data_IF_941078126899
#
_entry.id   IF_941078126899
#
_cell.length_a   1.000
_cell.length_b   1.000
_cell.length_c   1.000
_cell.angle_alpha   90.00
_cell.angle_beta   90.00
_cell.angle_gamma   90.00
#
_symmetry.space_group_name_H-M   'P 1'
#
loop_
_entity.id
_entity.type
_entity.pdbx_description
1 polymer ?
#
# COMPACT_ATOMS: atom_id res chain seq x y z
N UNK A 1 -49.24 -16.07 -73.01
CA UNK A 1 -50.65 -16.36 -72.03
C UNK A 1 -50.63 -17.44 -70.91
N UNK A 2 -50.52 -17.11 -70.15
CA UNK A 2 -49.82 -17.78 -68.77
C UNK A 2 -50.77 -19.24 -68.90
N UNK A 3 -50.05 -20.65 -68.66
CA UNK A 3 -50.54 -21.53 -67.88
C UNK A 3 -49.40 -22.60 -67.50
N UNK A 4 -49.56 -23.74 -66.54
CA UNK A 4 -48.77 -23.55 -65.66
C UNK A 4 -47.63 -24.80 -65.64
N UNK A 5 -46.48 -24.86 -64.52
CA UNK A 5 -46.04 -26.87 -64.71
C UNK A 5 -46.42 -27.32 -63.78
N UNK A 6 -46.64 -28.78 -64.38
CA UNK A 6 -47.31 -29.72 -63.33
C UNK A 6 -46.17 -30.74 -62.79
N UNK A 7 -46.09 -30.89 -61.78
CA UNK A 7 -44.66 -31.77 -61.22
C UNK A 7 -44.81 -33.18 -61.69
N UNK A 8 -44.10 -34.02 -61.69
CA UNK A 8 -43.68 -35.43 -60.94
C UNK A 8 -42.59 -35.40 -60.88
N UNK A 9 -41.29 -35.81 -59.93
CA UNK A 9 -40.33 -36.91 -59.44
C UNK A 9 -39.72 -37.93 -60.56
N UNK A 10 -38.40 -37.60 -59.87
CA UNK A 10 -37.78 -38.54 -60.11
C UNK A 10 -35.92 -38.53 -59.11
N UNK A 11 -36.09 -39.75 -58.15
CA UNK A 11 -34.65 -39.78 -57.70
C UNK A 11 -33.69 -40.03 -58.02
N UNK A 12 -32.32 -39.43 -57.32
CA UNK A 12 -31.21 -40.26 -56.99
C UNK A 12 -30.42 -40.24 -55.48
N UNK A 13 -30.26 -41.45 -55.63
CA UNK A 13 -29.39 -41.67 -54.27
C UNK A 13 -28.46 -40.50 -53.63
N UNK A 14 -28.26 -40.84 -52.28
CA UNK A 14 -27.42 -39.85 -51.66
C UNK A 14 -26.52 -41.04 -50.85
N UNK A 15 -24.79 -40.24 -51.34
CA UNK A 15 -23.49 -39.96 -51.35
C UNK A 15 -23.08 -39.81 -49.95
N UNK A 16 -22.46 -41.02 -49.08
CA UNK A 16 -21.95 -40.26 -47.51
C UNK A 16 -20.72 -40.04 -48.29
N UNK A 17 -20.44 -38.36 -47.41
CA UNK A 17 -18.98 -37.75 -47.75
C UNK A 17 -19.22 -37.81 -46.19
N UNK A 18 -18.02 -38.35 -45.74
CA UNK A 18 -17.28 -38.50 -44.29
C UNK A 18 -16.72 -37.33 -44.45
N UNK A 19 -16.72 -36.56 -43.25
CA UNK A 19 -16.46 -34.88 -43.01
C UNK A 19 -15.24 -35.13 -41.78
N UNK A 20 -14.24 -35.11 -42.23
CA UNK A 20 -13.23 -35.26 -41.36
C UNK A 20 -13.33 -33.37 -40.29
N UNK A 21 -13.71 -33.54 -38.98
CA UNK A 21 -13.76 -32.42 -37.73
C UNK A 21 -12.29 -32.55 -38.00
N UNK A 22 -11.52 -31.88 -38.14
CA UNK A 22 -10.42 -31.56 -36.96
C UNK A 22 -10.99 -31.01 -35.81
N UNK A 23 -11.18 -31.68 -34.89
CA UNK A 23 -11.08 -30.80 -33.58
C UNK A 23 -9.52 -30.02 -33.29
N UNK A 24 -10.22 -28.98 -32.79
CA UNK A 24 -9.54 -28.28 -32.54
C UNK A 24 -9.17 -28.72 -31.03
N UNK A 25 -8.64 -29.15 -30.64
CA UNK A 25 -7.87 -29.48 -29.06
C UNK A 25 -7.17 -28.46 -28.34
N UNK A 26 -8.06 -27.36 -28.00
CA UNK A 26 -7.45 -26.43 -27.01
C UNK A 26 -8.01 -27.37 -25.86
N UNK A 27 -6.56 -27.31 -25.38
CA UNK A 27 -6.57 -28.28 -23.93
C UNK A 27 -7.09 -27.52 -23.02
N UNK A 28 -8.63 -27.82 -22.69
CA UNK A 28 -8.86 -26.99 -21.89
C UNK A 28 -8.32 -26.99 -20.26
N UNK A 29 -7.67 -25.84 -20.02
CA UNK A 29 -7.24 -25.95 -18.92
C UNK A 29 -8.26 -26.16 -17.71
N UNK A 30 -7.51 -27.52 -16.93
CA UNK A 30 -8.12 -27.54 -16.00
C UNK A 30 -8.69 -26.40 -15.03
N UNK A 31 -10.37 -26.43 -14.77
CA UNK A 31 -10.41 -25.18 -13.92
C UNK A 31 -9.64 -25.42 -12.30
N UNK A 32 -9.11 -24.56 -11.50
CA UNK A 32 -8.24 -24.58 -10.54
C UNK A 32 -9.08 -25.08 -9.11
N UNK A 33 -8.60 -26.49 -8.66
CA UNK A 33 -9.61 -26.51 -7.01
C UNK A 33 -8.26 -26.35 -6.41
N UNK A 34 -7.73 -26.30 -6.22
CA UNK A 34 -6.68 -26.08 -5.18
C UNK A 34 -7.15 -24.34 -4.71
N UNK A 35 -7.69 -24.14 -3.29
CA UNK A 35 -7.56 -23.50 -2.09
C UNK A 35 -6.95 -22.62 -2.07
N UNK A 36 -6.70 -21.24 -2.00
CA UNK A 36 -5.14 -20.72 -1.27
C UNK A 36 -5.31 -21.46 0.24
N UNK A 37 -4.08 -20.91 0.87
CA UNK A 37 -3.52 -21.16 2.25
C UNK A 37 -4.51 -20.23 3.45
N UNK A 38 -4.77 -20.62 4.02
CA UNK A 38 -5.24 -19.85 5.28
C UNK A 38 -4.69 -19.18 6.13
N UNK A 39 -5.37 -17.63 5.81
CA UNK A 39 -4.46 -16.12 6.21
C UNK A 39 -4.34 -16.32 7.88
N UNK A 40 -2.70 -16.30 8.36
CA UNK A 40 -2.46 -16.25 9.98
C UNK A 40 -2.03 -15.26 10.26
N UNK A 41 -1.93 -15.17 11.35
CA UNK A 41 -1.90 -13.99 12.23
C UNK A 41 -2.70 -12.57 12.23
N UNK A 42 -3.83 -13.65 12.03
CA UNK A 42 -4.82 -12.48 11.96
C UNK A 42 -5.14 -11.90 13.02
N UNK A 43 -5.31 -10.49 13.51
CA UNK A 43 -5.32 -9.51 14.43
C UNK A 43 -6.44 -8.61 14.25
N UNK A 44 -7.11 -8.01 15.41
CA UNK A 44 -7.92 -7.07 15.43
C UNK A 44 -7.99 -5.95 16.51
N UNK A 45 -8.32 -4.67 15.91
CA UNK A 45 -7.26 -3.95 17.21
C UNK A 45 -8.92 -2.70 16.88
N UNK A 46 -9.98 -2.74 18.18
CA UNK A 46 -10.65 -1.56 18.44
C UNK A 46 -10.03 0.09 18.14
N UNK A 47 -10.26 0.66 16.59
CA UNK A 47 -9.97 1.97 16.44
C UNK A 47 -10.91 3.00 17.33
N UNK A 48 -12.10 2.82 17.11
CA UNK A 48 -12.86 3.36 17.90
C UNK A 48 -14.32 3.25 18.14
N UNK A 49 -15.54 3.79 19.01
CA UNK A 49 -16.53 3.08 19.08
C UNK A 49 -17.30 2.32 17.89
N UNK A 50 -16.89 2.97 16.58
CA UNK A 50 -17.77 2.22 15.70
C UNK A 50 -16.75 1.46 14.87
N UNK A 51 -15.31 1.28 14.49
CA UNK A 51 -14.17 0.64 13.68
C UNK A 51 -13.70 0.06 14.78
N UNK A 52 -13.06 -1.16 13.70
CA UNK A 52 -12.15 -1.98 14.23
C UNK A 52 -11.04 -2.13 12.95
N UNK A 53 -9.97 -2.33 13.04
CA UNK A 53 -9.02 -2.64 12.29
C UNK A 53 -8.36 -4.39 12.36
N UNK A 54 -8.76 -4.66 10.87
CA UNK A 54 -8.32 -6.18 10.86
C UNK A 54 -6.91 -6.17 10.44
N UNK A 55 -5.86 -7.10 10.61
CA UNK A 55 -4.89 -7.45 10.05
C UNK A 55 -4.79 -8.76 9.79
N UNK A 56 -3.82 -9.57 8.58
CA UNK A 56 -3.73 -10.82 8.69
C UNK A 56 -2.32 -10.76 7.70
N UNK A 57 -1.62 -12.01 7.67
CA UNK A 57 -0.48 -12.13 6.92
C UNK A 57 -0.96 -12.54 5.39
N UNK A 58 -0.16 -12.29 4.55
CA UNK A 58 -0.41 -12.96 3.22
C UNK A 58 -0.69 -14.02 3.11
N UNK A 59 -1.95 -14.81 2.51
CA UNK A 59 -2.00 -16.00 1.93
C UNK A 59 -1.15 -16.64 0.69
N UNK A 60 -0.60 -17.66 0.24
CA UNK A 60 -0.13 -18.06 -0.79
C UNK A 60 -1.23 -19.39 -1.64
N UNK A 61 -1.11 -19.19 -3.17
CA UNK A 61 -1.99 -20.44 -3.59
C UNK A 61 -1.17 -20.83 -5.12
N UNK A 62 -1.26 -21.69 -5.45
CA UNK A 62 -0.22 -22.34 -6.88
C UNK A 62 -0.35 -21.36 -7.87
N UNK A 63 -1.58 -21.12 -8.01
CA UNK A 63 -1.98 -20.01 -9.04
C UNK A 63 -2.13 -18.39 -8.61
N UNK A 64 -2.80 -18.51 -8.11
CA UNK A 64 -2.77 -16.21 -7.27
C UNK A 64 -3.78 -16.28 -6.34
N UNK A 65 -3.59 -15.81 -5.16
CA UNK A 65 -4.56 -15.05 -4.57
C UNK A 65 -4.80 -13.72 -5.11
N UNK A 66 -6.13 -13.60 -5.10
CA UNK A 66 -6.61 -12.87 -5.64
C UNK A 66 -7.48 -11.41 -5.35
N UNK A 67 -8.05 -12.44 -3.70
CA UNK A 67 -8.81 -11.18 -2.76
C UNK A 67 -8.38 -11.99 -1.01
N UNK A 68 -9.43 -11.11 -0.53
CA UNK A 68 -9.77 -11.55 0.73
C UNK A 68 -11.35 -10.90 1.01
N UNK A 69 -11.69 -12.50 1.97
CA UNK A 69 -13.36 -12.11 2.22
C UNK A 69 -12.93 -12.19 4.01
N UNK A 70 -13.52 -10.48 4.58
CA UNK A 70 -13.59 -10.44 5.94
C UNK A 70 -14.73 -10.97 6.06
N UNK A 71 -15.07 -11.36 7.67
CA UNK A 71 -16.04 -11.50 8.27
C UNK A 71 -16.32 -11.31 9.68
N UNK A 72 -17.39 -10.86 10.09
CA UNK A 72 -17.76 -10.50 11.62
C UNK A 72 -19.38 -12.15 11.94
N UNK A 73 -18.22 -12.82 12.77
CA UNK A 73 -19.45 -13.55 12.94
C UNK A 73 -19.31 -14.68 11.95
N UNK A 74 -20.42 -14.91 11.16
CA UNK A 74 -20.62 -15.67 10.28
C UNK A 74 -21.06 -14.59 8.60
N UNK A 75 -21.29 -13.26 9.35
CA UNK A 75 -21.44 -12.28 8.10
C UNK A 75 -20.18 -12.19 7.94
N UNK A 76 -20.39 -11.75 6.13
CA UNK A 76 -18.96 -11.53 5.78
C UNK A 76 -19.36 -9.29 5.06
N UNK A 77 -18.56 -9.16 5.75
CA UNK A 77 -18.59 -7.32 6.15
C UNK A 77 -17.70 -6.56 4.83
N UNK A 78 -16.42 -7.09 4.40
CA UNK A 78 -15.45 -6.86 3.38
C UNK A 78 -15.00 -7.50 2.39
N UNK A 79 -15.18 -7.43 1.20
CA UNK A 79 -14.24 -7.88 0.65
C UNK A 79 -13.12 -6.82 0.20
N UNK A 80 -11.28 -6.89 0.26
CA UNK A 80 -10.79 -6.65 -0.47
C UNK A 80 -9.78 -7.38 -1.19
N UNK A 81 -8.79 -6.76 -2.31
CA UNK A 81 -7.80 -7.40 -3.59
C UNK A 81 -6.65 -8.16 -2.96
N UNK A 82 -6.01 -9.03 -3.32
CA UNK A 82 -4.81 -9.40 -2.81
C UNK A 82 -3.52 -8.45 -2.14
N UNK A 83 -3.74 -7.42 -2.49
CA UNK A 83 -2.30 -6.49 -2.45
C UNK A 83 -3.16 -5.56 -0.94
N UNK A 84 -3.74 -6.10 -0.56
CA UNK A 84 -4.02 -5.50 1.09
C UNK A 84 -4.52 -6.72 1.78
N UNK A 85 -3.20 -6.67 3.26
CA UNK A 85 -3.27 -7.23 4.65
C UNK A 85 -3.98 -6.89 5.30
N UNK A 86 -4.85 -6.04 5.26
CA UNK A 86 -5.73 -5.81 6.46
C UNK A 86 -6.95 -3.98 5.86
N UNK A 87 -7.45 -4.15 6.93
CA UNK A 87 -9.10 -2.87 6.69
C UNK A 87 -9.49 -3.01 7.57
N UNK A 88 -9.97 -1.69 7.86
CA UNK A 88 -10.52 -0.98 8.41
C UNK A 88 -12.36 -1.51 8.54
N UNK A 89 -12.85 -2.40 9.33
CA UNK A 89 -14.20 -2.60 9.49
C UNK A 89 -15.33 -1.48 10.68
N UNK A 90 -15.95 -0.68 9.43
CA UNK A 90 -17.16 0.60 9.57
C UNK A 90 -18.15 0.15 10.14
N UNK A 91 -18.81 1.52 10.74
CA UNK A 91 -20.51 0.70 11.17
C UNK A 91 -20.61 0.00 12.11
N UNK A 92 -20.05 -0.60 13.29
CA UNK A 92 -19.60 -1.15 13.79
C UNK A 92 -20.97 -0.52 15.23
N UNK A 93 -21.45 -1.63 15.78
CA UNK A 93 -22.35 -1.29 17.09
C UNK A 93 -20.85 -0.91 18.63
N UNK A 94 -21.40 -0.26 19.39
CA UNK A 94 -20.27 0.36 20.18
C UNK A 94 -20.53 -0.57 21.27
N UNK A 95 -19.72 -0.45 22.23
CA UNK A 95 -19.69 -1.36 23.09
C UNK A 95 -20.33 -3.02 22.99
N UNK A 96 -19.89 -3.79 22.03
CA UNK A 96 -19.87 -4.51 21.71
C UNK A 96 -19.03 -5.73 21.21
N UNK A 97 -18.92 -7.00 21.44
CA UNK A 97 -17.94 -7.48 21.14
C UNK A 97 -18.24 -8.26 19.78
N UNK A 98 -17.09 -8.56 18.99
CA UNK A 98 -17.25 -8.74 17.70
C UNK A 98 -16.30 -10.13 17.30
N UNK A 99 -16.32 -10.81 16.10
CA UNK A 99 -15.35 -11.62 16.25
C UNK A 99 -15.22 -11.88 14.64
N UNK A 100 -14.11 -11.40 14.28
CA UNK A 100 -13.62 -11.40 13.10
C UNK A 100 -12.37 -12.71 12.30
N UNK A 101 -12.61 -12.87 11.51
CA UNK A 101 -11.89 -14.14 10.53
C UNK A 101 -12.27 -13.83 9.51
N UNK A 102 -10.98 -14.49 8.68
CA UNK A 102 -10.34 -13.99 7.38
C UNK A 102 -10.50 -15.22 6.68
N UNK A 103 -10.48 -14.99 5.16
CA UNK A 103 -10.66 -15.94 3.82
C UNK A 103 -9.58 -15.77 3.19
N UNK A 104 -8.82 -16.16 2.03
CA UNK A 104 -8.37 -16.13 1.09
C UNK A 104 -9.34 -16.19 -0.17
N UNK A 105 -9.21 -16.34 -1.02
CA UNK A 105 -9.94 -16.37 -2.06
C UNK A 105 -8.59 -16.49 -3.43
N UNK A 106 -8.85 -17.23 -4.65
CA UNK A 106 -7.89 -17.25 -5.67
C UNK A 106 -9.47 -16.73 -6.99
N UNK A 107 -8.14 -17.06 -8.13
CA UNK A 107 -9.39 -16.29 -9.35
C UNK A 107 -10.05 -17.78 -10.05
N UNK A 108 -10.71 -18.73 -9.53
CA UNK A 108 -11.53 -19.49 -9.84
C UNK A 108 -12.71 -19.56 -8.71
N UNK A 109 -12.44 -18.71 -7.80
CA UNK A 109 -12.97 -18.47 -6.72
C UNK A 109 -13.22 -19.90 -5.74
N UNK A 110 -12.17 -20.56 -5.24
CA UNK A 110 -11.92 -21.40 -4.25
C UNK A 110 -11.91 -20.17 -2.94
N UNK A 111 -11.80 -20.67 -1.79
CA UNK A 111 -11.80 -19.86 -0.54
C UNK A 111 -11.02 -20.98 0.24
N UNK A 112 -10.16 -20.79 0.77
CA UNK A 112 -9.09 -20.83 2.06
C UNK A 112 -10.60 -21.68 3.48
N UNK A 113 -10.03 -22.27 4.24
CA UNK A 113 -9.93 -22.59 5.25
C UNK A 113 -10.71 -21.00 6.21
N UNK A 114 -11.31 -20.53 7.06
CA UNK A 114 -11.18 -19.51 7.78
C UNK A 114 -9.78 -19.56 8.73
N UNK A 115 -9.02 -18.15 8.77
CA UNK A 115 -7.89 -18.25 9.34
C UNK A 115 -8.65 -17.86 11.07
N UNK A 116 -7.37 -17.63 12.15
CA UNK A 116 -8.28 -18.07 13.22
C UNK A 116 -9.34 -16.69 13.72
N UNK A 117 -10.06 -17.08 14.41
CA UNK A 117 -11.56 -15.95 14.98
C UNK A 117 -10.23 -15.42 15.96
N UNK A 118 -10.56 -13.57 15.65
CA UNK A 118 -10.39 -13.11 16.84
C UNK A 118 -10.98 -12.04 17.17
N UNK A 119 -11.25 -11.89 18.71
CA UNK A 119 -12.09 -11.33 19.53
C UNK A 119 -12.33 -10.16 20.01
N UNK A 120 -13.05 -9.39 19.60
CA UNK A 120 -12.34 -7.58 20.03
C UNK A 120 -13.69 -6.81 20.32
N UNK A 121 -13.89 -6.34 21.08
CA UNK A 121 -14.80 -5.27 21.75
C UNK A 121 -14.67 -3.88 21.27
N UNK A 122 -15.80 -3.12 20.80
CA UNK A 122 -15.72 -1.66 20.39
C UNK A 122 -15.45 -0.78 21.82
N UNK A 123 -15.41 0.35 21.29
CA UNK A 123 -15.34 1.43 22.50
C UNK A 123 -16.68 1.41 22.91
N UNK A 124 -16.94 2.19 23.72
CA UNK A 124 -17.92 3.25 24.37
C UNK A 124 -18.41 4.03 23.43
N UNK A 125 -19.59 4.64 23.23
CA UNK A 125 -19.90 6.07 22.37
C UNK A 125 -19.32 7.31 23.77
N UNK A 126 -18.61 8.25 22.97
CA UNK A 126 -18.30 9.53 24.32
C UNK A 126 -19.71 10.08 24.41
N UNK A 127 -19.36 10.86 24.96
CA UNK A 127 -20.46 11.79 25.23
C UNK A 127 -20.29 13.23 25.14
N UNK A 128 -20.44 13.30 23.39
CA UNK A 128 -20.40 14.67 22.71
C UNK A 128 -19.11 15.32 23.36
N UNK A 129 -18.48 14.28 22.51
CA UNK A 129 -16.59 14.83 21.73
C UNK A 129 -16.70 15.31 19.94
N UNK A 130 -16.16 16.49 19.99
CA UNK A 130 -16.50 17.16 18.74
C UNK A 130 -14.76 17.50 18.80
N UNK A 131 -13.91 17.44 19.36
CA UNK A 131 -12.51 17.64 19.13
C UNK A 131 -11.41 16.51 18.85
N UNK A 132 -10.79 16.81 18.11
CA UNK A 132 -9.71 15.54 17.61
C UNK A 132 -8.16 15.45 18.86
N UNK A 133 -7.71 14.14 18.69
CA UNK A 133 -6.62 14.59 19.69
C UNK A 133 -5.46 14.93 19.35
N UNK A 134 -4.67 15.13 20.26
CA UNK A 134 -3.22 15.78 19.88
C UNK A 134 -2.33 14.97 18.73
N UNK A 135 -1.57 15.73 18.17
CA UNK A 135 -0.54 15.34 17.23
C UNK A 135 0.63 14.41 18.23
N UNK A 136 0.96 13.22 17.63
CA UNK A 136 1.45 12.17 18.03
C UNK A 136 3.02 12.68 18.40
N UNK A 137 3.86 13.19 19.58
CA UNK A 137 5.35 13.77 19.17
C UNK A 137 6.56 13.21 19.76
N UNK A 138 7.64 13.55 18.99
CA UNK A 138 8.78 12.61 18.63
C UNK A 138 8.70 11.19 18.71
N UNK A 139 8.28 11.01 17.11
CA UNK A 139 7.94 9.62 16.58
C UNK A 139 9.48 9.21 16.57
N UNK A 140 9.85 8.10 16.39
CA UNK A 140 11.44 7.61 16.08
C UNK A 140 11.25 5.99 15.87
N UNK A 141 12.21 5.50 14.99
CA UNK A 141 11.95 4.54 14.33
C UNK A 141 13.41 3.86 14.57
N UNK A 142 13.37 2.26 14.75
CA UNK A 142 14.76 1.62 14.95
C UNK A 142 14.48 0.18 14.23
N UNK A 143 15.68 0.46 12.88
CA UNK A 143 15.21 -1.12 12.54
C UNK A 143 15.93 -2.36 13.28
N UNK A 144 14.85 -3.72 13.58
CA UNK A 144 14.81 -4.51 13.97
C UNK A 144 15.37 -5.80 13.17
N UNK A 145 16.60 -6.16 13.19
CA UNK A 145 16.92 -7.23 11.69
C UNK A 145 16.66 -6.46 10.32
N UNK A 146 16.89 -7.53 9.30
CA UNK A 146 17.01 -7.20 8.05
C UNK A 146 14.99 -7.62 7.76
N UNK A 147 13.86 -7.35 8.47
CA UNK A 147 12.69 -7.10 7.63
C UNK A 147 11.72 -6.61 8.65
N UNK A 148 12.08 -6.53 9.55
CA UNK A 148 11.10 -5.65 11.03
C UNK A 148 11.83 -4.58 11.71
N UNK A 149 10.87 -3.74 12.42
CA UNK A 149 11.52 -2.44 13.04
C UNK A 149 10.39 -2.15 14.43
N UNK A 150 10.83 -1.23 14.91
CA UNK A 150 10.45 -0.44 16.29
C UNK A 150 10.31 0.83 15.90
N UNK A 151 8.68 1.21 15.91
CA UNK A 151 8.18 2.61 16.13
C UNK A 151 8.15 2.88 17.54
N UNK A 152 8.39 3.70 17.84
CA UNK A 152 8.16 4.64 19.34
C UNK A 152 7.60 6.09 19.22
N UNK A 153 6.59 6.36 20.13
CA UNK A 153 6.31 8.09 19.97
C UNK A 153 6.12 8.71 21.53
N UNK A 154 5.65 9.80 21.87
CA UNK A 154 5.31 10.48 22.97
C UNK A 154 3.88 10.26 22.94
N UNK A 155 3.07 10.13 23.65
CA UNK A 155 1.61 9.99 23.91
C UNK A 155 0.59 10.90 23.66
N UNK A 156 -0.15 11.07 22.64
CA UNK A 156 -1.14 12.05 22.27
C UNK A 156 -2.28 12.63 23.35
N UNK A 157 -3.05 13.59 23.83
CA UNK A 157 -3.80 14.01 24.74
C UNK A 157 -5.06 13.94 23.97
N UNK A 158 -6.27 14.12 24.72
CA UNK A 158 -7.89 14.42 24.13
C UNK A 158 -8.63 14.73 25.57
N UNK A 159 -9.60 15.09 24.95
CA UNK A 159 -10.26 15.74 26.44
C UNK A 159 -11.13 14.62 27.01
N UNK A 160 -11.34 13.29 25.64
CA UNK A 160 -12.30 12.34 26.38
C UNK A 160 -11.17 11.26 26.36
N UNK A 161 -10.34 11.13 25.08
CA UNK A 161 -9.25 10.19 25.32
C UNK A 161 -8.56 9.47 24.18
N UNK A 162 -7.49 8.75 23.56
CA UNK A 162 -7.28 8.21 22.98
C UNK A 162 -7.30 7.33 22.44
N UNK A 163 -8.07 6.80 21.53
CA UNK A 163 -8.40 5.05 21.23
C UNK A 163 -7.56 4.87 20.62
N UNK A 164 -6.87 4.76 19.70
CA UNK A 164 -6.01 4.14 18.99
C UNK A 164 -4.56 4.86 18.04
N UNK A 165 -3.59 4.61 18.27
CA UNK A 165 -2.63 5.05 17.21
C UNK A 165 -2.53 4.56 15.53
N UNK A 166 -2.75 5.22 14.65
CA UNK A 166 -2.48 5.02 13.19
C UNK A 166 -1.18 5.10 12.82
N UNK A 167 -0.73 4.06 12.26
CA UNK A 167 0.60 4.30 11.11
C UNK A 167 0.55 3.92 9.99
N UNK A 168 0.89 5.12 9.76
CA UNK A 168 1.00 5.54 8.32
C UNK A 168 2.73 5.26 7.20
N UNK A 169 2.44 4.89 6.28
CA UNK A 169 3.58 4.83 5.33
C UNK A 169 3.25 5.47 4.15
N UNK A 170 3.50 6.64 4.14
CA UNK A 170 3.22 7.83 3.08
C UNK A 170 1.53 7.84 3.40
N UNK A 171 0.82 7.68 2.45
CA UNK A 171 -0.82 8.53 2.72
C UNK A 171 -1.61 6.90 3.32
N UNK A 172 -0.71 5.40 3.36
CA UNK A 172 -1.55 4.28 3.36
C UNK A 172 -1.29 3.82 4.84
N UNK A 173 -2.37 3.89 5.45
CA UNK A 173 -2.08 3.57 7.21
C UNK A 173 -1.70 1.82 6.85
N UNK A 174 -1.06 0.95 7.42
CA UNK A 174 -0.44 -0.08 7.59
C UNK A 174 -0.40 -0.65 8.81
N UNK A 175 -0.84 0.03 9.62
CA UNK A 175 -1.02 -0.78 11.19
C UNK A 175 -1.90 0.35 12.27
N UNK A 176 -2.15 -0.38 13.29
CA UNK A 176 -3.43 0.43 14.33
C UNK A 176 -2.73 -0.36 15.75
N UNK A 177 -2.89 0.13 16.31
CA UNK A 177 -2.23 0.25 17.96
C UNK A 177 -3.19 0.74 18.53
N UNK A 178 -3.58 0.02 20.16
CA UNK A 178 -4.44 0.68 21.14
C UNK A 178 -3.77 2.16 21.45
N UNK A 179 -4.39 2.74 22.30
CA UNK A 179 -4.29 4.73 22.33
C UNK A 179 -3.42 4.29 23.81
N UNK A 180 -3.62 3.26 24.49
CA UNK A 180 -2.98 2.54 25.72
C UNK A 180 -1.24 2.92 25.38
N UNK A 181 -0.67 2.33 24.40
CA UNK A 181 0.40 1.66 24.04
C UNK A 181 1.12 2.97 23.22
N UNK A 182 2.08 3.12 23.07
CA UNK A 182 3.19 4.35 22.73
C UNK A 182 4.24 3.57 21.23
N UNK A 183 3.92 2.55 21.35
CA UNK A 183 5.77 1.68 20.40
C UNK A 183 4.50 0.72 19.08
N UNK A 184 4.80 0.78 18.25
CA UNK A 184 4.40 -0.56 17.06
C UNK A 184 6.01 -1.25 16.58
N UNK A 185 5.99 -2.63 16.69
CA UNK A 185 6.55 -3.63 15.61
C UNK A 185 5.44 -3.70 14.34
N UNK A 186 6.65 -3.46 13.21
CA UNK A 186 6.36 -3.71 11.68
C UNK A 186 7.27 -4.65 11.76
N UNK A 187 6.58 -5.80 10.61
CA UNK A 187 7.52 -6.77 10.27
C UNK A 187 7.12 -6.68 8.81
N UNK A 188 7.84 -7.87 8.19
CA UNK A 188 7.47 -8.04 6.40
C UNK A 188 7.98 -7.04 5.68
N UNK A 189 8.61 -6.28 5.99
CA UNK A 189 9.36 -5.39 5.33
C UNK A 189 10.93 -5.77 4.85
N UNK A 190 10.91 -5.43 3.40
CA UNK A 190 12.34 -5.10 2.90
C UNK A 190 13.75 -5.14 3.06
N UNK A 191 14.46 -6.19 3.31
CA UNK A 191 15.65 -6.24 3.11
C UNK A 191 16.64 -4.62 2.64
N UNK A 192 17.59 -3.60 3.90
CA UNK A 192 18.16 -2.77 3.11
C UNK A 192 17.49 -1.50 2.18
N UNK A 193 16.01 -1.82 2.53
CA UNK A 193 14.60 -0.42 1.83
C UNK A 193 14.95 0.47 3.04
N UNK A 194 14.77 1.65 2.13
CA UNK A 194 13.97 2.96 3.27
C UNK A 194 12.54 2.82 3.24
N UNK A 195 12.04 3.61 4.69
CA UNK A 195 10.50 3.57 4.65
C UNK A 195 10.60 4.86 5.37
N UNK A 196 9.66 5.81 5.13
CA UNK A 196 9.09 6.99 5.47
C UNK A 196 7.68 6.46 6.52
N UNK A 197 8.11 7.13 7.93
CA UNK A 197 6.46 6.68 8.58
C UNK A 197 5.75 8.11 9.46
N UNK A 198 4.96 8.14 9.61
CA UNK A 198 4.20 9.17 10.47
C UNK A 198 2.68 8.29 11.72
N UNK A 199 2.71 8.93 12.04
CA UNK A 199 1.81 8.43 13.48
C UNK A 199 0.41 9.23 13.35
N UNK A 200 -0.54 9.00 13.68
CA UNK A 200 -1.80 9.63 14.02
C UNK A 200 -2.59 9.36 15.03
N UNK A 201 -2.76 9.98 16.06
CA UNK A 201 -3.86 9.54 17.24
C UNK A 201 -5.34 10.15 16.65
N UNK A 202 -5.98 8.95 17.39
CA UNK A 202 -7.71 8.65 16.64
C UNK A 202 -8.70 8.81 18.35
N UNK A 203 -9.41 9.12 18.29
CA UNK A 203 -10.75 9.20 19.65
C UNK A 203 -11.45 8.24 19.25
N UNK A 204 -12.61 8.25 20.45
CA UNK A 204 -13.51 7.07 20.11
C UNK A 204 -14.89 7.32 18.94
N UNK A 205 -13.89 8.68 18.35
CA UNK A 205 -15.64 9.46 17.60
C UNK A 205 -15.02 9.51 16.18
N UNK A 206 -13.79 8.83 15.84
CA UNK A 206 -13.49 8.45 14.80
C UNK A 206 -12.48 9.71 14.19
N UNK A 207 -12.36 10.98 15.03
CA UNK A 207 -11.79 12.30 14.66
C UNK A 207 -9.88 11.60 14.92
N UNK A 208 -9.52 12.00 13.91
CA UNK A 208 -7.87 11.80 13.73
C UNK A 208 -7.50 13.33 14.03
N UNK A 209 -6.04 13.14 14.76
CA UNK A 209 -4.85 14.41 14.80
C UNK A 209 -4.60 14.44 13.33
N UNK A 210 -4.05 15.66 12.99
CA UNK A 210 -2.93 15.80 11.87
C UNK A 210 -1.72 14.73 11.85
N UNK A 211 -0.90 14.60 10.91
CA UNK A 211 0.11 13.95 10.93
C UNK A 211 1.48 14.45 11.79
N UNK A 212 1.87 13.33 12.64
CA UNK A 212 3.36 13.67 13.36
C UNK A 212 4.37 14.21 12.29
N UNK A 213 5.28 14.28 12.76
CA UNK A 213 6.99 14.70 12.14
C UNK A 213 7.09 13.37 11.70
N UNK A 214 7.25 13.36 9.89
CA UNK A 214 7.74 11.66 9.59
C UNK A 214 9.28 11.47 10.18
N UNK A 215 9.26 9.63 9.86
CA UNK A 215 10.74 9.66 10.46
C UNK A 215 11.24 8.62 9.67
N UNK A 216 12.27 8.95 8.96
CA UNK A 216 12.91 7.27 7.95
C UNK A 216 13.27 6.71 8.72
N UNK A 217 13.88 5.28 7.99
CA UNK A 217 14.12 3.93 8.35
C UNK A 217 15.01 3.46 7.71
N UNK A 218 15.90 2.54 7.35
CA UNK A 218 16.19 2.08 6.70
C UNK A 218 16.66 0.45 7.30
N UNK A 219 15.47 -0.46 6.69
CA UNK A 219 15.79 -1.84 7.39
C UNK A 219 17.44 -2.45 6.98
N UNK A 220 18.15 -3.09 7.92
CA UNK A 220 19.25 -3.78 7.59
C UNK A 220 19.12 -4.51 6.18
N UNK A 221 20.19 -4.85 5.75
CA UNK A 221 20.68 -5.33 4.67
C UNK A 221 20.91 -7.00 4.87
N UNK A 222 20.45 -7.56 4.27
CA UNK A 222 20.45 -9.26 4.56
C UNK A 222 21.58 -10.10 3.61
N UNK A 223 22.32 -10.80 3.62
CA UNK A 223 23.36 -11.25 2.56
C UNK A 223 22.55 -11.95 1.72
N UNK A 224 22.68 -11.47 0.16
CA UNK A 224 22.15 -12.18 -0.82
C UNK A 224 20.84 -11.09 -1.13
N UNK A 225 21.09 -9.93 -0.28
CA UNK A 225 19.62 -9.08 -0.59
C UNK A 225 20.35 -8.43 -1.93
N UNK A 226 19.05 -7.60 -2.61
CA UNK A 226 19.37 -7.31 -3.78
C UNK A 226 20.35 -5.72 -3.71
N UNK A 227 20.46 -5.32 -4.07
CA UNK A 227 21.74 -4.33 -3.62
C UNK A 227 20.47 -2.62 -3.47
N UNK A 228 20.36 -1.68 -2.51
CA UNK A 228 19.48 -1.06 -2.17
C UNK A 228 19.93 -0.02 -3.60
N UNK A 229 18.52 0.24 -4.24
CA UNK A 229 18.77 1.21 -5.58
C UNK A 229 18.07 2.30 -5.25
N UNK A 230 17.65 2.61 -3.93
CA UNK A 230 17.67 3.47 -3.47
C UNK A 230 18.48 5.74 -2.93
N UNK A 231 17.62 6.40 -3.74
CA UNK A 231 18.96 7.28 -3.75
C UNK A 231 18.77 7.67 -2.12
N UNK A 232 20.27 7.89 -1.69
CA UNK A 232 20.79 8.41 -0.36
C UNK A 232 21.27 9.88 -0.18
N UNK A 233 21.12 10.54 1.29
CA UNK A 233 21.36 11.54 1.16
C UNK A 233 20.58 13.13 0.50
N UNK A 234 19.42 12.92 0.26
CA UNK A 234 18.65 13.98 -0.38
C UNK A 234 18.18 14.80 0.49
N UNK A 235 18.41 16.13 -0.18
CA UNK A 235 18.42 17.36 0.78
C UNK A 235 17.79 18.23 -0.15
N UNK A 236 16.78 19.41 0.36
CA UNK A 236 15.96 20.43 -0.65
C UNK A 236 16.49 21.75 0.04
N UNK A 237 17.46 22.64 -0.67
CA UNK A 237 17.31 23.80 -0.32
C UNK A 237 16.61 24.98 -1.36
N UNK A 238 15.96 26.09 -0.03
CA UNK A 238 15.01 27.08 -0.77
C UNK A 238 15.80 28.25 -0.98
N UNK A 239 15.80 28.78 -2.18
CA UNK A 239 16.02 30.75 -2.52
C UNK A 239 15.20 30.98 -3.08
N UNK A 240 14.73 32.14 -2.17
CA UNK A 240 13.70 33.32 -2.70
C UNK A 240 14.21 34.30 -4.47
N UNK A 241 12.92 33.91 -5.05
CA UNK A 241 13.13 34.69 -5.89
C UNK A 241 11.92 35.62 -6.56
N UNK A 242 12.09 36.62 -6.33
CA UNK A 242 10.61 37.95 -6.67
C UNK A 242 9.46 37.12 -7.56
N UNK A 243 8.69 36.63 -6.01
CA UNK A 243 7.56 35.88 -6.67
C UNK A 243 7.47 34.52 -7.07
N UNK A 244 8.36 33.91 -6.74
CA UNK A 244 9.00 32.25 -6.60
C UNK A 244 9.92 31.47 -5.64
N UNK A 245 10.40 30.43 -5.74
CA UNK A 245 10.79 29.82 -4.86
C UNK A 245 11.60 28.81 -5.76
N UNK A 246 13.22 29.14 -5.90
CA UNK A 246 13.97 28.19 -6.64
C UNK A 246 14.19 27.14 -5.40
N UNK A 247 14.29 25.67 -5.78
CA UNK A 247 14.41 24.80 -5.03
C UNK A 247 15.41 23.84 -5.36
N UNK A 248 16.41 23.87 -4.91
CA UNK A 248 17.84 22.69 -5.26
C UNK A 248 17.72 21.65 -4.31
N UNK A 249 17.74 21.18 -4.96
CA UNK A 249 17.35 19.45 -4.62
C UNK A 249 19.50 18.91 -4.84
N UNK A 250 19.55 17.65 -3.94
CA UNK A 250 20.88 17.04 -4.38
C UNK A 250 20.96 15.89 -3.51
N UNK A 251 21.43 14.83 -4.31
CA UNK A 251 21.58 13.38 -3.54
C UNK A 251 22.57 12.75 -3.99
N UNK A 252 22.78 11.28 -2.96
CA UNK A 252 24.03 10.50 -3.58
C UNK A 252 23.56 9.65 -4.06
N UNK A 253 23.71 8.79 -5.25
CA UNK A 253 23.34 7.91 -6.38
C UNK A 253 23.55 6.39 -6.12
N UNK A 254 22.72 5.68 -6.03
CA UNK A 254 22.92 4.34 -5.60
C UNK A 254 23.83 3.41 -6.61
N UNK A 255 24.96 2.95 -5.80
CA UNK A 255 26.30 2.20 -6.49
C UNK A 255 25.24 1.04 -6.98
N UNK A 256 25.20 0.86 -8.19
CA UNK A 256 24.62 -0.09 -9.12
C UNK A 256 25.06 -0.65 -10.31
N UNK A 257 26.48 -0.27 -10.09
CA UNK A 257 27.74 -0.68 -11.39
C UNK A 257 27.44 -0.59 -12.81
N UNK A 258 26.38 0.15 -12.62
CA UNK A 258 26.04 1.03 -14.30
C UNK A 258 25.24 2.62 -14.20
N UNK A 259 25.27 3.04 -15.33
CA UNK A 259 24.84 4.43 -16.16
C UNK A 259 23.34 4.29 -14.70
N UNK A 260 23.16 5.63 -14.48
CA UNK A 260 21.90 5.63 -14.20
C UNK A 260 21.01 6.84 -14.85
N UNK A 261 20.43 6.32 -15.90
CA UNK A 261 19.89 7.29 -16.70
C UNK A 261 18.61 8.54 -16.42
N UNK A 262 18.83 8.57 -15.30
CA UNK A 262 17.58 9.52 -14.56
C UNK A 262 16.81 9.28 -13.59
N UNK A 263 16.12 10.44 -12.95
CA UNK A 263 15.22 10.40 -11.98
C UNK A 263 13.83 10.59 -11.75
N UNK A 264 12.78 9.74 -11.33
CA UNK A 264 11.63 10.60 -11.18
C UNK A 264 11.44 11.34 -9.54
N UNK A 265 10.95 12.17 -9.98
CA UNK A 265 10.66 13.33 -8.37
C UNK A 265 9.40 13.44 -8.19
N UNK A 266 9.25 13.19 -7.11
CA UNK A 266 7.68 12.97 -6.39
C UNK A 266 7.32 14.35 -5.67
N UNK A 267 6.46 15.50 -5.83
CA UNK A 267 6.30 16.27 -4.55
C UNK A 267 4.81 15.78 -4.02
N UNK A 268 4.59 15.85 -3.15
CA UNK A 268 3.31 15.36 -2.30
C UNK A 268 2.51 14.24 -2.83
N UNK A 269 3.34 13.08 -2.44
CA UNK A 269 3.04 11.70 -3.04
C UNK A 269 2.56 11.92 -4.75
N UNK A 270 2.82 12.57 -5.39
CA UNK A 270 2.69 12.86 -6.76
C UNK A 270 3.73 13.15 -7.70
N UNK A 271 4.29 11.80 -8.75
CA UNK A 271 4.90 12.56 -9.62
C UNK A 271 5.02 13.62 -10.63
N UNK A 272 6.01 14.53 -10.25
CA UNK A 272 6.27 15.73 -10.57
C UNK A 272 6.87 15.94 -12.15
N UNK A 273 7.96 15.17 -11.86
CA UNK A 273 8.65 15.01 -13.32
C UNK A 273 9.81 14.50 -13.64
N UNK A 274 10.46 13.76 -14.26
CA UNK A 274 11.32 13.27 -14.68
C UNK A 274 12.68 13.85 -15.50
N UNK A 275 13.77 13.60 -14.26
CA UNK A 275 14.91 14.32 -14.75
C UNK A 275 15.88 13.34 -15.25
N UNK A 276 16.26 14.09 -16.75
CA UNK A 276 17.21 13.24 -17.41
C UNK A 276 18.20 14.18 -17.56
N UNK A 277 19.45 13.99 -17.68
CA UNK A 277 20.95 14.24 -18.22
C UNK A 277 20.94 14.19 -19.58
N UNK A 278 21.04 15.17 -20.43
CA UNK A 278 21.11 15.47 -21.87
C UNK A 278 22.79 15.03 -22.24
N UNK A 279 23.25 14.21 -20.98
CA UNK A 279 24.48 14.05 -21.40
C UNK A 279 24.89 12.50 -20.40
N UNK A 280 26.21 12.79 -20.12
CA UNK A 280 26.74 11.52 -19.12
C UNK A 280 26.30 11.88 -17.73
N UNK A 281 25.72 11.48 -17.16
CA UNK A 281 24.95 11.57 -15.81
C UNK A 281 26.22 11.68 -14.75
N UNK A 282 25.84 12.38 -13.50
CA UNK A 282 26.80 13.16 -12.93
C UNK A 282 27.37 11.83 -12.14
N UNK A 283 28.46 11.38 -11.63
CA UNK A 283 28.76 10.04 -10.52
C UNK A 283 28.79 10.79 -9.31
N UNK A 284 27.96 9.96 -8.15
CA UNK A 284 28.17 10.44 -6.97
C UNK A 284 26.99 11.49 -6.48
N UNK A 285 27.39 12.10 -6.64
CA UNK A 285 26.48 13.37 -6.59
C UNK A 285 25.58 13.77 -7.71
N UNK A 286 23.97 14.11 -7.26
CA UNK A 286 23.29 14.87 -8.24
C UNK A 286 22.41 16.00 -8.14
N UNK A 287 22.65 16.53 -8.63
CA UNK A 287 21.55 18.40 -8.01
C UNK A 287 20.48 17.79 -9.12
N UNK A 288 19.61 18.68 -8.68
CA UNK A 288 18.34 19.40 -9.69
C UNK A 288 17.63 20.64 -9.02
N UNK A 289 17.40 21.81 -9.91
CA UNK A 289 16.52 22.77 -9.83
C UNK A 289 15.53 23.04 -10.06
N UNK A 290 14.08 22.95 -9.11
CA UNK A 290 12.81 23.63 -10.13
C UNK A 290 12.51 24.90 -9.07
N UNK A 291 11.38 25.36 -10.01
CA UNK A 291 11.07 26.80 -9.64
C UNK A 291 9.60 26.20 -8.61
N UNK A 292 8.89 26.96 -8.19
CA UNK A 292 7.65 26.66 -7.27
C UNK A 292 7.27 28.20 -6.88
N UNK A 293 6.16 28.68 -6.84
CA UNK A 293 5.25 29.30 -6.83
C UNK A 293 4.55 29.74 -5.79
N UNK A 294 3.92 28.26 -4.92
CA UNK A 294 3.42 28.51 -4.16
C UNK A 294 4.18 29.57 -2.64
N UNK A 295 2.49 30.07 -1.73
CA UNK A 295 2.79 31.30 -0.90
C UNK A 295 3.75 30.36 0.25
N UNK A 296 4.55 31.82 0.40
CA UNK A 296 5.71 31.57 1.56
C UNK A 296 5.11 30.86 3.00
N UNK A 297 5.88 29.89 3.51
CA UNK A 297 5.42 28.47 4.75
C UNK A 297 4.44 27.54 4.09
N UNK A 298 4.77 27.42 2.51
CA UNK A 298 4.11 25.99 2.07
C UNK A 298 4.76 24.89 2.64
N UNK A 299 4.05 23.58 2.66
CA UNK A 299 5.04 22.36 2.95
C UNK A 299 4.99 21.33 1.70
N UNK A 300 6.22 21.25 1.44
CA UNK A 300 5.83 19.83 0.57
C UNK A 300 6.88 18.42 1.47
N UNK A 301 6.49 17.60 0.49
CA UNK A 301 7.26 16.62 1.11
C UNK A 301 7.71 16.07 -0.33
N UNK A 302 9.05 15.56 -0.40
CA UNK A 302 10.25 15.66 -1.50
C UNK A 302 10.52 14.44 -1.61
N UNK A 303 10.22 13.17 -2.40
CA UNK A 303 10.84 12.01 -2.51
C UNK A 303 11.10 11.84 -3.92
N UNK A 304 12.41 10.96 -4.59
CA UNK A 304 13.08 10.17 -5.74
C UNK A 304 13.37 9.12 -5.89
N UNK A 305 13.32 8.52 -7.00
CA UNK A 305 13.79 7.28 -7.39
C UNK A 305 14.46 7.24 -8.66
N UNK A 306 15.30 6.21 -8.46
CA UNK A 306 16.33 6.27 -9.56
C UNK A 306 15.70 5.19 -10.73
N UNK A 307 16.08 5.73 -12.06
CA UNK A 307 15.55 4.80 -13.19
C UNK A 307 16.55 3.53 -13.19
N UNK A 308 16.56 2.47 -12.96
CA UNK A 308 17.45 1.47 -12.78
C UNK A 308 18.06 1.01 -14.52
N UNK A 309 19.51 0.40 -14.80
CA UNK A 309 20.01 -0.08 -16.07
C UNK A 309 19.02 -1.26 -17.15
N UNK A 310 18.09 -1.26 -16.54
CA UNK A 310 17.36 -2.51 -16.97
C UNK A 310 16.26 -1.63 -17.60
N UNK A 311 15.85 -0.31 -17.32
CA UNK A 311 14.87 0.78 -17.32
C UNK A 311 13.51 0.54 -16.44
N UNK A 312 13.60 -0.48 -15.51
CA UNK A 312 12.87 -0.35 -14.29
C UNK A 312 12.92 0.91 -13.25
N UNK A 313 12.19 1.00 -12.79
CA UNK A 313 12.23 2.07 -11.43
C UNK A 313 12.53 1.08 -9.89
N UNK A 314 13.48 2.16 -9.41
CA UNK A 314 14.18 1.70 -8.14
C UNK A 314 13.23 2.05 -6.40
N UNK A 315 13.91 1.39 -5.65
CA UNK A 315 13.35 2.27 -4.26
C UNK A 315 13.27 3.57 -4.27
N UNK A 316 12.37 4.18 -3.54
CA UNK A 316 12.50 5.53 -3.35
C UNK A 316 13.42 6.02 -2.44
N UNK A 317 13.89 7.16 -2.19
CA UNK A 317 14.82 8.10 -1.53
C UNK A 317 13.89 7.75 0.10
N UNK A 318 14.77 8.28 1.04
CA UNK A 318 14.04 8.57 2.23
C UNK A 318 13.08 10.61 1.75
N UNK A 319 12.07 10.33 2.52
CA UNK A 319 11.71 11.27 2.41
C UNK A 319 11.94 13.03 3.33
N UNK A 320 12.04 13.77 2.39
CA UNK A 320 12.18 15.28 2.53
C UNK A 320 10.99 16.52 2.94
N UNK A 321 10.85 17.22 3.78
CA UNK A 321 10.22 17.84 3.96
C UNK A 321 10.81 19.33 3.73
N UNK A 322 10.11 19.81 2.62
CA UNK A 322 10.38 21.44 2.32
C UNK A 322 9.50 22.45 3.06
N UNK A 323 10.48 23.40 3.33
CA UNK A 323 9.14 24.71 3.49
C UNK A 323 9.78 25.85 2.54
N UNK A 324 8.71 26.57 1.93
CA UNK A 324 9.22 27.72 1.05
C UNK A 324 9.44 29.49 1.83
N UNK A 325 10.39 29.80 1.95
CA UNK A 325 11.28 30.86 1.86
C UNK A 325 11.36 30.30 3.81
N UNK A 326 11.66 28.95 3.92
CA UNK A 326 12.26 28.62 5.23
C UNK A 326 13.72 28.82 5.66
#
# INVERSE_FOLDING_TARGET
MQRPPTRVVSTCSASLLLALLAGCGGSAEASDTDAPTTPQDVTAQSSSATSVHVMWEPSTDDKAVTGYEIYDGATRVKTVPATKHMIDVDGLTASTGHTFTVRARDAAGNLSEPGPGVSVTTQATPPDDRKAPSVPAALRATAVGTDSLTLSWKAATDDVGVSSYDVYQEDSRIHSASGTVTSARLTGLRPGTVYTFTVRARDASDKSSDDSRSVDVTTRSAPGAPVSTAPTGLRAETRDESGSYVVRLSWDQPELGGAIPGYELYLDGKATTTIVWGGTPPKGRATYELTLTEPKGTRHSVKLRAKLPDGTWGDFSAQRTLVLGG
#
